data_IF_713972783365
#
_entry.id   IF_713972783365
#
_cell.length_a   1.000
_cell.length_b   1.000
_cell.length_c   1.000
_cell.angle_alpha   90.00
_cell.angle_beta   90.00
_cell.angle_gamma   90.00
#
_symmetry.space_group_name_H-M   'P 1'
#
loop_
_entity.id
_entity.type
_entity.pdbx_description
1 polymer ?
#
# COMPACT_ATOMS: atom_id res chain seq x y z
N UNK A 1 31.53 -4.41 -0.63
CA UNK A 1 30.57 -4.87 -1.83
C UNK A 1 31.32 -3.62 -3.39
N UNK A 2 31.96 -2.66 -2.81
CA UNK A 2 32.54 -1.79 -3.83
C UNK A 2 33.86 -2.38 -3.68
N UNK A 3 34.41 -3.54 -3.96
CA UNK A 3 35.71 -3.78 -3.98
C UNK A 3 36.71 -2.72 -5.45
N UNK A 4 37.01 -2.15 -5.26
CA UNK A 4 38.09 -1.74 -6.56
C UNK A 4 38.05 -2.78 -7.48
N UNK A 5 38.69 -3.59 -6.75
CA UNK A 5 39.48 -4.70 -7.73
C UNK A 5 37.97 -5.47 -8.02
N UNK A 6 38.26 -6.01 -9.11
CA UNK A 6 37.06 -6.47 -10.36
C UNK A 6 36.96 -8.12 -9.81
N UNK A 7 38.18 -8.66 -9.11
CA UNK A 7 38.18 -9.88 -9.10
C UNK A 7 37.63 -10.71 -8.06
N UNK A 8 37.96 -9.45 -7.17
CA UNK A 8 36.76 -9.96 -5.47
C UNK A 8 34.97 -9.39 -6.11
N UNK A 9 34.75 -8.76 -7.22
CA UNK A 9 33.31 -8.44 -7.01
C UNK A 9 32.37 -9.41 -7.30
N UNK A 10 31.58 -9.65 -6.62
CA UNK A 10 30.33 -10.69 -6.40
C UNK A 10 30.16 -10.88 -7.85
N UNK A 11 29.40 -12.06 -8.27
CA UNK A 11 28.74 -11.91 -9.21
C UNK A 11 27.38 -11.82 -9.39
N UNK A 12 26.36 -11.07 -10.26
CA UNK A 12 24.69 -10.63 -9.79
C UNK A 12 24.23 -11.19 -9.25
N UNK A 13 24.18 -13.06 -9.64
CA UNK A 13 23.36 -13.66 -8.93
C UNK A 13 24.17 -13.85 -7.49
N UNK A 14 25.14 -13.94 -7.05
CA UNK A 14 25.63 -14.15 -5.77
C UNK A 14 25.18 -12.66 -5.15
N UNK A 15 25.24 -11.38 -5.68
CA UNK A 15 24.58 -10.34 -5.19
C UNK A 15 23.20 -9.98 -4.82
N UNK A 16 22.07 -10.93 -5.63
CA UNK A 16 20.78 -10.95 -5.47
C UNK A 16 20.17 -12.34 -4.28
N UNK A 17 21.16 -12.86 -3.60
CA UNK A 17 20.91 -13.70 -2.39
C UNK A 17 21.64 -12.75 -1.09
N UNK A 18 21.83 -11.79 -1.44
CA UNK A 18 21.62 -10.46 0.07
C UNK A 18 20.77 -10.45 0.83
N UNK A 19 20.29 -11.07 2.20
CA UNK A 19 19.22 -10.96 2.75
C UNK A 19 19.02 -9.43 2.51
N UNK A 20 19.21 -8.56 2.25
CA UNK A 20 18.40 -6.84 1.74
C UNK A 20 17.77 -7.44 0.78
N UNK A 21 17.54 -7.80 -0.56
CA UNK A 21 16.70 -8.07 -1.17
C UNK A 21 15.49 -8.95 -1.24
N UNK A 22 15.60 -9.24 0.30
CA UNK A 22 14.52 -10.21 1.35
C UNK A 22 13.73 -9.16 2.10
N UNK A 23 14.50 -7.83 1.94
CA UNK A 23 13.48 -6.77 3.19
C UNK A 23 12.16 -6.41 2.74
N UNK A 24 11.61 -6.53 3.54
CA UNK A 24 9.62 -6.57 3.44
C UNK A 24 9.91 -5.31 2.64
N UNK A 25 10.49 -4.31 2.69
CA UNK A 25 10.24 -2.81 2.32
C UNK A 25 10.73 -2.84 0.90
N UNK A 26 11.68 -3.59 0.42
CA UNK A 26 12.55 -3.88 -1.12
C UNK A 26 11.76 -4.59 -1.50
N UNK A 27 10.66 -5.88 -1.10
CA UNK A 27 9.94 -6.37 -1.79
C UNK A 27 8.74 -5.88 -2.18
N UNK A 28 8.26 -4.64 -1.17
CA UNK A 28 6.99 -3.49 -1.27
C UNK A 28 7.15 -2.99 -2.74
N UNK A 29 8.56 -2.13 -2.74
CA UNK A 29 8.56 -1.31 -3.99
C UNK A 29 8.55 -1.76 -4.92
N UNK A 30 9.27 -3.14 -5.62
CA UNK A 30 8.65 -4.13 -6.35
C UNK A 30 7.19 -4.50 -6.55
N UNK A 31 6.59 -4.68 -5.50
CA UNK A 31 5.21 -4.62 -5.67
C UNK A 31 4.51 -3.46 -6.21
N UNK A 32 4.80 -1.99 -5.49
CA UNK A 32 4.06 -0.76 -5.80
C UNK A 32 4.30 -0.71 -7.87
N UNK A 33 5.46 -0.89 -8.17
CA UNK A 33 5.74 -0.63 -9.47
C UNK A 33 4.99 -2.18 -10.51
N UNK A 34 4.66 -3.01 -10.05
CA UNK A 34 4.37 -4.25 -10.85
C UNK A 34 2.84 -4.43 -10.93
N UNK A 35 2.37 -3.88 -9.56
CA UNK A 35 1.03 -4.29 -9.04
C UNK A 35 -0.40 -4.34 -10.16
N UNK A 36 -0.09 -3.54 -11.48
CA UNK A 36 -1.31 -3.35 -11.95
C UNK A 36 -1.35 -4.28 -12.91
N UNK A 37 -0.25 -5.48 -12.90
CA UNK A 37 -0.23 -6.69 -13.98
C UNK A 37 -0.50 -7.76 -13.44
N UNK A 38 -0.72 -7.59 -11.74
CA UNK A 38 -0.62 -9.03 -11.19
C UNK A 38 -2.48 -9.26 -11.33
N UNK A 39 -2.30 -10.60 -10.67
CA UNK A 39 -3.98 -10.76 -10.22
C UNK A 39 -4.74 -10.58 -9.24
N UNK A 40 -5.80 -10.45 -9.20
CA UNK A 40 -6.32 -10.11 -7.65
C UNK A 40 -6.11 -10.91 -6.52
N UNK A 41 -5.96 -11.80 -6.59
CA UNK A 41 -5.21 -12.54 -5.30
C UNK A 41 -3.77 -12.22 -5.00
N UNK A 42 -3.22 -11.65 -6.02
CA UNK A 42 -1.46 -11.47 -5.98
C UNK A 42 -2.13 -9.79 -4.87
N UNK A 43 -2.79 -9.10 -5.98
CA UNK A 43 -2.84 -7.58 -4.93
C UNK A 43 -3.79 -7.64 -3.82
N UNK A 44 -4.51 -8.96 -3.41
CA UNK A 44 -5.26 -8.99 -1.73
C UNK A 44 -4.13 -9.71 -1.03
N UNK A 45 -3.12 -10.51 -1.58
CA UNK A 45 -1.85 -10.45 -0.60
C UNK A 45 -0.47 -9.36 -0.86
N UNK A 46 -0.28 -8.67 -2.01
CA UNK A 46 0.69 -7.60 -1.71
C UNK A 46 -0.15 -6.42 -0.62
N UNK A 47 -1.77 -6.04 -0.83
CA UNK A 47 -2.32 -5.12 0.31
C UNK A 47 -1.77 -5.71 1.75
N UNK A 48 -2.34 -6.55 1.91
CA UNK A 48 -1.95 -7.96 3.54
C UNK A 48 -0.22 -7.70 3.71
N UNK A 49 0.68 -7.47 2.74
CA UNK A 49 2.03 -6.98 3.42
C UNK A 49 1.95 -6.13 3.45
N UNK A 50 1.80 -5.12 2.37
CA UNK A 50 1.92 -3.90 2.24
C UNK A 50 1.55 -2.96 3.63
N UNK A 51 0.24 -3.32 4.35
CA UNK A 51 -0.25 -2.53 5.44
C UNK A 51 0.57 -3.27 6.48
N UNK A 52 1.66 -3.95 6.47
CA UNK A 52 2.95 -4.20 7.70
C UNK A 52 3.98 -3.72 7.53
N UNK A 53 4.22 -2.72 6.48
CA UNK A 53 5.48 -2.76 6.04
C UNK A 53 5.20 -0.80 5.82
N UNK A 54 4.40 -0.20 5.51
CA UNK A 54 3.80 0.78 5.85
C UNK A 54 4.79 1.97 6.89
N UNK A 55 4.50 1.37 8.16
CA UNK A 55 5.35 2.08 9.07
C UNK A 55 6.98 2.52 8.91
N UNK A 56 7.11 1.13 7.96
CA UNK A 56 8.76 1.65 7.91
C UNK A 56 9.36 2.50 6.99
N UNK A 57 8.27 2.95 5.81
CA UNK A 57 8.45 3.74 4.82
C UNK A 57 8.74 5.28 5.29
N UNK A 58 9.68 6.09 4.80
CA UNK A 58 9.94 7.34 4.51
C UNK A 58 8.33 8.38 4.53
N UNK A 59 8.56 9.55 5.09
CA UNK A 59 7.22 10.38 4.96
C UNK A 59 6.97 10.46 3.53
N UNK A 60 7.99 10.52 3.03
CA UNK A 60 8.10 11.28 1.48
C UNK A 60 7.82 10.13 0.62
N UNK A 61 7.95 8.77 0.89
CA UNK A 61 7.40 7.86 0.13
C UNK A 61 6.13 7.50 0.13
N UNK A 62 5.11 7.85 1.75
CA UNK A 62 4.37 7.04 1.94
C UNK A 62 3.34 7.94 1.25
N UNK A 63 3.74 9.24 1.19
CA UNK A 63 2.86 10.33 0.61
C UNK A 63 3.07 10.15 -1.11
N UNK A 64 4.03 10.61 -1.78
CA UNK A 64 4.16 10.67 -3.01
C UNK A 64 4.19 9.36 -3.64
N UNK A 65 3.69 8.10 -3.34
CA UNK A 65 3.74 6.86 -3.83
C UNK A 65 3.01 6.12 -3.58
N UNK A 66 3.13 5.59 -2.33
CA UNK A 66 2.06 4.60 -1.66
C UNK A 66 0.34 5.41 -1.64
N UNK A 67 0.10 6.51 -0.74
CA UNK A 67 -0.91 6.90 -0.73
C UNK A 67 -1.63 7.27 -2.14
N UNK A 68 -1.10 7.57 -3.45
CA UNK A 68 -1.35 7.12 -4.48
C UNK A 68 -1.70 6.21 -5.29
N UNK A 69 -1.74 5.08 -5.27
CA UNK A 69 -1.75 4.06 -5.14
C UNK A 69 -2.90 3.52 -4.21
N UNK A 70 -2.95 3.71 -3.07
CA UNK A 70 -3.71 2.83 -1.95
C UNK A 70 -5.26 3.87 -2.76
N UNK A 71 -5.24 5.19 -2.87
CA UNK A 71 -6.21 5.64 -3.25
C UNK A 71 -7.22 5.46 -4.83
N UNK A 72 -6.17 4.76 -5.43
CA UNK A 72 -6.10 4.38 -6.82
C UNK A 72 -7.17 3.29 -6.82
N UNK A 73 -6.79 2.50 -5.56
CA UNK A 73 -7.51 0.92 -5.50
C UNK A 73 -8.59 1.12 -4.91
N UNK A 74 -8.81 1.56 -3.67
CA UNK A 74 -9.58 2.50 -3.28
C UNK A 74 -11.26 2.78 -3.93
N UNK A 75 -10.93 3.59 -4.58
CA UNK A 75 -11.95 4.13 -5.35
C UNK A 75 -12.09 3.18 -6.32
N UNK A 76 -11.05 2.79 -7.52
CA UNK A 76 -11.10 2.16 -8.74
C UNK A 76 -12.04 0.49 -8.40
N UNK A 77 -12.17 -0.15 -7.48
CA UNK A 77 -12.07 -1.24 -7.06
C UNK A 77 -12.61 -1.79 -5.86
N UNK A 78 -14.41 -1.77 -5.48
CA UNK A 78 -15.31 -2.48 -4.80
C UNK A 78 -14.70 -3.60 -4.28
N UNK A 79 -14.32 -4.68 -5.45
CA UNK A 79 -14.17 -5.95 -4.65
C UNK A 79 -12.26 -5.67 -3.49
N UNK A 80 -11.46 -4.88 -4.20
CA UNK A 80 -10.71 -5.02 -3.08
C UNK A 80 -10.35 -4.35 -2.23
N UNK A 81 -11.24 -3.28 -1.71
CA UNK A 81 -11.62 -2.51 -0.95
C UNK A 81 -11.52 -2.79 0.22
N UNK A 82 -11.90 -3.88 0.74
CA UNK A 82 -11.78 -4.66 2.19
C UNK A 82 -10.26 -4.75 2.45
N UNK A 83 -9.72 -5.30 1.37
CA UNK A 83 -7.85 -5.46 1.87
C UNK A 83 -6.88 -4.03 1.25
N UNK A 84 -7.53 -3.03 0.63
CA UNK A 84 -6.82 -1.88 0.34
C UNK A 84 -7.13 -0.88 1.70
N UNK A 85 -8.48 -0.92 2.32
CA UNK A 85 -8.41 -0.38 3.41
C UNK A 85 -7.75 -0.47 4.83
N UNK A 86 -7.51 -1.44 5.00
CA UNK A 86 -6.20 -1.67 6.76
C UNK A 86 -4.68 -0.39 6.03
N UNK A 87 -4.84 -0.81 4.62
CA UNK A 87 -3.41 0.41 4.20
C UNK A 87 -3.36 1.32 4.46
N UNK A 88 -4.36 2.00 3.91
CA UNK A 88 -5.25 3.53 4.30
C UNK A 88 -5.48 3.33 5.88
N UNK A 89 -6.11 2.85 6.34
CA UNK A 89 -5.96 3.18 7.94
C UNK A 89 -4.47 3.14 8.56
N UNK A 90 -3.94 2.57 8.21
CA UNK A 90 -2.23 2.13 8.62
C UNK A 90 -1.67 3.92 8.79
N UNK A 91 -1.86 3.89 7.34
CA UNK A 91 -1.58 5.87 6.75
C UNK A 91 -1.81 6.73 7.62
N UNK A 92 -2.97 6.42 8.63
CA UNK A 92 -3.28 7.36 9.48
C UNK A 92 -3.06 7.16 10.50
N UNK A 93 -2.93 5.91 11.28
CA UNK A 93 -2.34 5.30 12.29
C UNK A 93 -1.07 5.92 12.50
N UNK A 94 -0.59 6.23 11.98
CA UNK A 94 1.53 6.88 11.63
C UNK A 94 1.79 7.71 10.95
N UNK A 95 0.71 8.70 10.41
CA UNK A 95 0.46 10.16 10.10
C UNK A 95 0.87 10.97 11.37
N UNK A 96 2.02 12.35 11.26
CA UNK A 96 1.95 13.21 12.33
C UNK A 96 0.57 14.39 11.94
N UNK A 97 0.16 14.81 13.10
CA UNK A 97 -1.39 16.18 12.82
C UNK A 97 -1.20 16.63 11.77
N UNK A 98 0.05 17.07 11.08
CA UNK A 98 0.09 17.93 10.40
C UNK A 98 0.09 17.61 8.14
N UNK A 99 0.40 16.32 8.31
CA UNK A 99 0.40 15.41 7.46
C UNK A 99 -1.37 14.83 7.33
N UNK A 100 -2.34 14.38 8.36
CA UNK A 100 -3.22 14.18 8.74
C UNK A 100 -4.32 14.98 7.90
N UNK A 101 -4.12 16.12 8.94
CA UNK A 101 -4.63 17.34 8.25
C UNK A 101 -4.82 17.17 6.50
N UNK A 102 -3.11 16.92 5.79
CA UNK A 102 -3.15 17.63 4.50
C UNK A 102 -2.68 16.69 3.59
N UNK A 103 -3.11 15.15 4.43
CA UNK A 103 -3.01 14.54 3.18
C UNK A 103 -4.19 13.22 3.22
N UNK A 104 -4.57 12.94 4.40
CA UNK A 104 -5.50 11.68 4.87
C UNK A 104 -7.12 12.52 4.99
N UNK A 105 -7.04 12.81 5.73
CA UNK A 105 -8.19 13.99 6.35
C UNK A 105 -9.63 13.71 5.11
N UNK A 106 -9.47 14.21 4.03
CA UNK A 106 -10.57 14.63 3.53
C UNK A 106 -11.18 12.79 2.63
N UNK A 107 -9.83 12.04 2.24
CA UNK A 107 -10.01 10.73 2.50
C UNK A 107 -10.77 9.98 2.93
N UNK A 108 -10.39 9.91 4.29
CA UNK A 108 -11.33 9.30 5.33
C UNK A 108 -12.69 9.99 5.58
N UNK A 109 -13.08 11.09 5.53
CA UNK A 109 -13.93 11.82 5.75
C UNK A 109 -15.01 11.55 4.40
N UNK A 110 -14.66 11.13 3.23
CA UNK A 110 -15.23 10.56 1.85
C UNK A 110 -15.76 9.16 1.87
N UNK A 111 -14.68 8.32 2.59
CA UNK A 111 -15.00 6.79 2.90
C UNK A 111 -15.86 6.57 3.79
N UNK A 112 -15.77 7.63 4.91
CA UNK A 112 -16.95 7.37 5.92
C UNK A 112 -18.41 7.73 5.44
N UNK A 113 -18.77 8.90 4.69
CA UNK A 113 -19.83 9.72 4.30
C UNK A 113 -20.21 8.45 2.84
N UNK A 114 -19.51 8.00 2.34
CA UNK A 114 -20.08 7.18 1.21
C UNK A 114 -20.76 5.51 1.23
N UNK A 115 -20.02 4.94 2.37
CA UNK A 115 -20.24 3.99 3.40
C UNK A 115 -21.67 4.12 3.85
N UNK A 116 -22.30 4.79 4.32
CA UNK A 116 -23.57 5.36 5.06
C UNK A 116 -24.70 5.44 3.64
N UNK A 117 -24.61 5.93 2.61
CA UNK A 117 -25.15 5.81 0.92
C UNK A 117 -25.61 4.15 1.31
N UNK A 118 -24.39 3.46 1.08
CA UNK A 118 -24.47 1.38 1.05
C UNK A 118 -25.31 0.66 1.87
N UNK A 119 -25.47 1.37 2.89
CA UNK A 119 -25.85 0.82 3.96
C UNK A 119 -27.46 1.33 4.48
N UNK A 120 -28.24 2.60 3.95
CA UNK A 120 -28.71 2.74 3.67
C UNK A 120 -29.88 2.16 2.24
N UNK A 121 -29.19 2.20 1.39
CA UNK A 121 -29.47 1.44 0.33
C UNK A 121 -29.99 -0.22 0.35
N UNK A 122 -29.48 -1.02 1.42
CA UNK A 122 -29.14 -2.33 1.62
C UNK A 122 -30.39 -2.34 2.45
N UNK A 123 -31.16 -1.35 3.51
CA UNK A 123 -31.71 -1.22 4.24
C UNK A 123 -33.35 -1.29 3.70
N UNK A 124 -33.47 -0.12 3.05
CA UNK A 124 -34.53 -0.52 1.96
C UNK A 124 -35.14 -1.71 0.89
N UNK A 125 -34.10 -2.37 0.51
CA UNK A 125 -34.56 -3.72 0.09
C UNK A 125 -34.81 -4.76 0.90
N UNK A 126 -34.18 -4.82 2.15
CA UNK A 126 -35.01 -5.53 3.21
C UNK A 126 -36.24 -5.41 3.65
N UNK A 127 -36.88 -5.00 3.01
CA UNK A 127 -38.56 -4.11 4.27
C UNK A 127 -39.56 -4.07 2.81
N UNK A 128 -39.30 -4.70 1.44
CA UNK A 128 -39.80 -4.81 0.13
C UNK A 128 -39.76 -6.46 -0.24
#
# INVERSE_FOLDING_TARGET
>A
MISQDVRERPTSQLFALLKVFNEPTVLSYEGLLTLNDKSVNQKKEFFSRLTKVIPLFEPIVRYKYILPLILQWLYGSNELTPYVLPSFLTMIKVAECDDYDKYLKIHLHKILTETKSLQIFNRNFALM
#
